data_IF_252320145055
#
_entry.id   IF_252320145055
#
_cell.length_a   1.000
_cell.length_b   1.000
_cell.length_c   1.000
_cell.angle_alpha   90.00
_cell.angle_beta   90.00
_cell.angle_gamma   90.00
#
_symmetry.space_group_name_H-M   'P 1'
#
loop_
_entity.id
_entity.type
_entity.pdbx_description
1 polymer ?
#
# COMPACT_ATOMS: atom_id res chain seq x y z
N UNK A 1 -2.15 56.04 -31.32
CA UNK A 1 -3.24 55.89 -29.75
C UNK A 1 -3.07 54.29 -29.79
N UNK A 2 -2.18 54.33 -28.09
CA UNK A 2 -1.86 52.83 -28.27
C UNK A 2 -3.37 52.61 -26.85
N UNK A 3 -3.95 51.82 -26.89
CA UNK A 3 -5.35 50.86 -26.36
C UNK A 3 -4.27 50.35 -25.53
N UNK A 4 -4.78 50.96 -24.10
CA UNK A 4 -3.74 49.88 -22.64
C UNK A 4 -4.79 48.77 -22.81
N UNK A 5 -4.23 47.61 -22.91
CA UNK A 5 -5.53 46.31 -22.42
C UNK A 5 -4.98 46.21 -20.82
N UNK A 6 -5.96 46.50 -19.68
CA UNK A 6 -6.01 45.94 -18.59
C UNK A 6 -6.05 44.50 -18.28
N UNK A 7 -5.44 43.71 -18.07
CA UNK A 7 -5.07 42.30 -17.69
C UNK A 7 -5.88 41.79 -16.36
N UNK A 8 -7.61 41.70 -15.69
CA UNK A 8 -7.65 41.78 -14.39
C UNK A 8 -7.54 40.41 -13.72
N UNK A 9 -6.43 39.87 -13.24
CA UNK A 9 -6.03 38.80 -12.45
C UNK A 9 -6.93 38.57 -11.62
N UNK A 10 -7.72 37.87 -11.95
CA UNK A 10 -8.94 37.83 -10.82
C UNK A 10 -8.51 36.25 -9.89
N UNK A 11 -7.78 36.11 -8.94
CA UNK A 11 -7.54 34.75 -7.70
C UNK A 11 -8.36 34.37 -7.10
N UNK A 12 -9.06 33.41 -7.88
CA UNK A 12 -9.99 32.34 -7.43
C UNK A 12 -8.92 31.70 -5.89
N UNK A 13 -9.11 32.82 -4.58
CA UNK A 13 -9.14 31.59 -3.43
C UNK A 13 -10.29 30.29 -3.16
N UNK A 14 -9.83 29.22 -4.08
CA UNK A 14 -10.50 27.99 -2.93
C UNK A 14 -10.30 28.30 -1.52
N UNK A 15 -11.02 28.37 -1.06
CA UNK A 15 -11.09 28.23 0.66
C UNK A 15 -11.64 27.13 0.75
N UNK A 16 -10.36 26.48 1.36
CA UNK A 16 -10.64 24.92 1.45
C UNK A 16 -11.40 25.13 3.18
N UNK A 17 -12.37 24.40 3.44
CA UNK A 17 -13.28 24.22 4.52
C UNK A 17 -11.91 22.99 5.49
N UNK A 18 -11.74 23.45 6.55
CA UNK A 18 -10.98 22.76 7.69
C UNK A 18 -11.98 21.84 8.32
N UNK A 19 -11.80 20.34 8.03
CA UNK A 19 -12.70 19.39 8.39
C UNK A 19 -13.00 19.29 9.92
N UNK A 20 -11.67 19.51 10.68
CA UNK A 20 -12.00 20.24 11.97
C UNK A 20 -11.78 18.53 12.57
N UNK A 21 -10.61 17.71 12.08
CA UNK A 21 -10.54 16.26 12.67
C UNK A 21 -9.94 16.69 13.72
N UNK A 22 -10.52 16.01 14.94
CA UNK A 22 -9.78 16.01 16.14
C UNK A 22 -9.55 14.29 16.49
N UNK A 23 -8.67 14.33 17.89
CA UNK A 23 -8.39 13.22 18.38
C UNK A 23 -9.21 12.92 19.17
N UNK A 24 -9.58 11.55 19.48
CA UNK A 24 -10.69 10.92 20.05
C UNK A 24 -12.60 11.10 19.63
N UNK A 25 -12.17 10.82 17.81
CA UNK A 25 -13.45 11.31 17.11
C UNK A 25 -13.90 10.39 15.92
N UNK A 26 -14.79 10.08 15.58
CA UNK A 26 -15.06 9.04 14.66
C UNK A 26 -16.53 9.91 13.93
N UNK A 27 -16.23 9.97 12.61
CA UNK A 27 -17.78 10.74 11.80
C UNK A 27 -17.07 10.77 10.51
N UNK A 28 -17.68 11.12 9.45
CA UNK A 28 -17.76 11.62 8.26
C UNK A 28 -17.47 12.99 7.92
N UNK A 29 -17.39 13.70 6.72
CA UNK A 29 -16.71 14.51 5.66
C UNK A 29 -16.89 14.37 4.45
N UNK A 30 -17.73 15.03 3.69
CA UNK A 30 -17.63 15.64 2.26
C UNK A 30 -16.48 15.91 1.46
N UNK A 31 -15.62 15.25 1.10
CA UNK A 31 -14.19 15.67 0.35
C UNK A 31 -15.25 16.15 -1.16
N UNK A 32 -14.49 17.40 -2.10
CA UNK A 32 -14.45 17.83 -3.08
C UNK A 32 -13.30 17.91 -3.98
N UNK A 33 -13.33 16.32 -4.34
CA UNK A 33 -11.94 16.90 -5.83
C UNK A 33 -12.07 17.94 -6.48
N UNK A 34 -10.74 18.50 -7.39
CA UNK A 34 -10.42 19.35 -7.95
C UNK A 34 -10.67 19.17 -9.05
N UNK A 35 -10.50 20.18 -10.17
CA UNK A 35 -10.67 20.17 -11.73
C UNK A 35 -11.85 19.35 -11.90
N UNK A 36 -11.75 18.21 -13.11
CA UNK A 36 -13.06 17.87 -13.65
C UNK A 36 -13.51 16.93 -12.71
N UNK A 37 -13.08 16.30 -11.62
CA UNK A 37 -13.70 15.38 -10.57
C UNK A 37 -14.35 16.53 -9.52
N UNK A 38 -14.75 17.99 -9.73
CA UNK A 38 -15.30 18.55 -8.93
C UNK A 38 -16.82 18.68 -8.70
N UNK A 39 -17.33 17.77 -9.66
CA UNK A 39 -18.51 17.23 -9.46
C UNK A 39 -19.01 16.05 -8.58
N UNK A 40 -17.78 15.21 -8.40
CA UNK A 40 -18.43 13.92 -7.82
C UNK A 40 -17.25 13.83 -6.75
N UNK A 41 -18.01 14.59 -5.58
CA UNK A 41 -17.99 14.51 -4.22
C UNK A 41 -17.93 13.35 -3.19
N UNK A 42 -16.68 13.12 -2.95
CA UNK A 42 -16.52 11.72 -1.88
C UNK A 42 -16.75 12.03 -0.38
N UNK A 43 -17.36 11.17 0.34
CA UNK A 43 -18.03 10.91 1.52
C UNK A 43 -16.82 10.06 2.12
N UNK A 44 -16.25 10.32 3.15
CA UNK A 44 -15.00 10.05 4.03
C UNK A 44 -14.98 9.79 5.12
N UNK A 45 -15.00 8.70 5.54
CA UNK A 45 -15.40 8.60 7.13
C UNK A 45 -14.33 8.27 7.60
N UNK A 46 -13.80 8.85 8.66
CA UNK A 46 -12.87 8.48 9.82
C UNK A 46 -13.24 7.64 10.86
N UNK A 47 -11.98 7.61 12.20
CA UNK A 47 -11.52 7.17 13.36
C UNK A 47 -10.51 7.64 13.71
N UNK A 48 -9.98 8.77 14.40
CA UNK A 48 -8.87 9.22 15.03
C UNK A 48 -8.96 8.83 16.54
N UNK A 49 -8.07 8.01 16.92
CA UNK A 49 -7.68 7.45 18.45
C UNK A 49 -7.24 8.79 18.91
N UNK A 50 -7.50 8.52 20.40
CA UNK A 50 -7.19 9.60 21.60
C UNK A 50 -5.59 9.40 21.38
N UNK A 51 -5.09 10.66 21.79
CA UNK A 51 -3.63 10.85 21.26
C UNK A 51 -3.04 12.26 20.49
N UNK A 52 -1.63 12.20 20.47
CA UNK A 52 -1.35 13.31 19.55
C UNK A 52 -1.23 12.44 17.93
N UNK A 53 -2.37 13.69 17.59
CA UNK A 53 -3.14 13.04 16.05
C UNK A 53 -1.72 14.02 14.69
N UNK A 54 -1.31 14.61 15.02
CA UNK A 54 0.07 14.97 13.88
C UNK A 54 1.01 14.31 13.92
N UNK A 55 1.35 13.12 14.59
CA UNK A 55 2.66 12.06 14.56
C UNK A 55 1.73 10.67 13.96
N UNK A 56 0.19 10.62 13.99
CA UNK A 56 -0.29 9.25 14.15
C UNK A 56 -0.04 8.78 12.27
N UNK A 57 0.58 7.21 12.45
CA UNK A 57 -0.04 7.15 11.22
C UNK A 57 -1.46 7.14 10.26
N UNK A 58 -1.22 6.58 9.28
CA UNK A 58 -2.66 6.51 8.64
C UNK A 58 -2.54 5.51 7.76
N UNK A 59 -4.54 4.69 7.67
CA UNK A 59 -4.08 3.53 7.10
C UNK A 59 -5.66 3.85 6.52
N UNK A 60 -5.58 3.78 5.02
CA UNK A 60 -6.85 3.99 4.06
C UNK A 60 -7.30 2.15 3.76
N UNK A 61 -9.22 2.54 4.13
CA UNK A 61 -9.48 1.56 4.11
C UNK A 61 -10.18 1.45 2.52
N UNK A 62 -10.53 0.93 1.79
CA UNK A 62 -10.78 0.93 0.89
C UNK A 62 -12.33 -0.31 0.60
N UNK A 63 -13.29 0.02 0.53
CA UNK A 63 -14.43 -0.87 0.14
C UNK A 63 -14.86 -1.74 -0.73
N UNK A 64 -15.52 -2.09 -0.38
CA UNK A 64 -16.03 -3.76 -1.64
C UNK A 64 -17.25 -2.97 -2.56
N UNK A 65 -17.85 -3.77 -2.84
CA UNK A 65 -18.67 -3.87 -4.31
C UNK A 65 -20.26 -2.99 -3.65
N UNK A 66 -20.11 -3.25 -2.30
CA UNK A 66 -21.41 -2.46 -1.05
C UNK A 66 -21.57 -1.26 -1.29
N UNK A 67 -19.93 -0.19 -1.64
CA UNK A 67 -20.24 1.14 -1.82
C UNK A 67 -20.22 1.97 -0.06
N UNK A 68 -19.49 0.82 0.93
CA UNK A 68 -20.13 0.76 2.56
C UNK A 68 -18.52 1.72 3.15
N UNK A 69 -18.54 2.83 3.29
CA UNK A 69 -17.25 3.37 3.43
C UNK A 69 -17.17 3.37 4.92
N UNK A 70 -18.64 3.30 5.85
CA UNK A 70 -18.59 3.71 7.38
C UNK A 70 -18.36 2.27 7.96
N UNK A 71 -18.75 0.85 6.86
CA UNK A 71 -18.60 -0.37 8.04
C UNK A 71 -17.33 -0.70 7.48
N UNK A 72 -16.42 -0.18 6.43
CA UNK A 72 -14.96 -0.31 6.47
C UNK A 72 -13.99 0.38 7.15
N UNK A 73 -14.56 1.51 7.44
CA UNK A 73 -14.12 1.97 8.93
C UNK A 73 -14.02 1.88 9.89
N UNK A 74 -15.31 1.07 10.06
CA UNK A 74 -16.18 0.57 11.51
C UNK A 74 -14.77 -0.98 11.96
N UNK A 75 -14.17 -1.58 10.66
CA UNK A 75 -13.78 -2.88 11.08
C UNK A 75 -12.48 -2.53 11.64
N UNK A 76 -12.32 -1.06 11.59
CA UNK A 76 -10.34 -0.89 11.75
C UNK A 76 -10.34 0.16 13.47
N UNK A 77 -11.50 0.37 14.04
CA UNK A 77 -12.15 1.22 15.57
C UNK A 77 -10.98 0.89 16.18
N UNK A 78 -11.10 -0.55 16.73
CA UNK A 78 -10.59 -1.33 18.02
C UNK A 78 -9.16 -1.34 18.02
N UNK A 79 -9.10 -1.88 16.57
CA UNK A 79 -7.21 -1.68 16.44
C UNK A 79 -6.87 -0.29 16.08
N UNK A 80 -7.60 0.65 15.43
CA UNK A 80 -7.04 2.22 15.44
C UNK A 80 -6.47 2.30 16.96
N UNK A 81 -8.01 2.24 17.86
CA UNK A 81 -7.53 2.80 19.29
C UNK A 81 -6.53 2.08 20.28
N UNK A 82 -6.01 0.50 19.76
CA UNK A 82 -5.20 -0.21 20.70
C UNK A 82 -4.02 0.36 20.48
N UNK A 83 -3.59 0.49 18.59
CA UNK A 83 -2.35 0.61 18.20
C UNK A 83 -2.09 2.31 17.88
N UNK A 84 -2.96 3.04 17.82
CA UNK A 84 -2.64 4.52 17.64
C UNK A 84 -2.25 4.91 15.76
N UNK A 85 -3.14 4.57 15.22
CA UNK A 85 -3.25 4.99 13.63
C UNK A 85 -4.43 5.67 13.16
N UNK A 86 -4.89 6.38 12.36
CA UNK A 86 -5.92 7.22 11.86
C UNK A 86 -6.34 6.16 11.13
N UNK A 87 -8.00 5.89 10.94
CA UNK A 87 -8.28 5.69 9.38
C UNK A 87 -9.33 6.68 9.01
N UNK A 88 -8.99 5.84 7.68
CA UNK A 88 -9.82 6.91 6.42
C UNK A 88 -10.16 5.68 5.20
N UNK A 89 -11.64 6.02 5.46
CA UNK A 89 -12.34 5.09 4.33
C UNK A 89 -13.50 5.80 3.28
N UNK A 90 -12.44 6.17 2.27
CA UNK A 90 -13.48 6.79 1.32
C UNK A 90 -14.38 6.68 0.54
N UNK A 91 -15.79 6.82 0.61
CA UNK A 91 -16.82 6.33 0.04
C UNK A 91 -16.92 6.96 -1.79
N UNK A 92 -16.44 6.01 -2.21
CA UNK A 92 -16.85 6.25 -3.88
C UNK A 92 -18.17 5.55 -4.05
N UNK A 93 -19.44 6.60 -4.28
CA UNK A 93 -20.48 5.76 -4.35
C UNK A 93 -20.85 5.55 -5.91
N UNK A 94 -22.19 5.05 -5.82
CA UNK A 94 -22.83 4.22 -6.61
C UNK A 94 -23.19 5.96 -7.65
N UNK A 95 -23.48 6.90 -6.88
CA UNK A 95 -24.43 8.33 -7.99
C UNK A 95 -23.20 8.70 -8.39
N UNK A 96 -21.91 9.53 -7.66
CA UNK A 96 -20.50 10.38 -8.22
C UNK A 96 -19.86 9.35 -8.69
N UNK A 97 -20.02 8.45 -8.22
CA UNK A 97 -19.13 7.18 -9.53
C UNK A 97 -19.92 6.13 -9.62
N UNK A 98 -20.68 6.14 -11.09
CA UNK A 98 -21.25 5.13 -11.29
C UNK A 98 -20.42 3.99 -12.34
N UNK A 99 -21.26 2.74 -12.44
CA UNK A 99 -19.98 2.08 -13.02
C UNK A 99 -19.30 1.34 -12.18
N UNK A 100 -19.66 0.38 -11.32
CA UNK A 100 -18.70 -0.24 -9.92
C UNK A 100 -17.40 -0.67 -10.96
N UNK A 101 -17.30 -1.37 -12.19
CA UNK A 101 -16.28 -1.52 -12.99
C UNK A 101 -15.15 -0.58 -13.63
N UNK A 102 -15.62 0.23 -14.26
CA UNK A 102 -14.56 1.55 -15.25
C UNK A 102 -14.75 2.86 -14.25
N UNK A 103 -15.62 2.94 -13.27
CA UNK A 103 -15.04 3.71 -12.38
C UNK A 103 -14.54 4.08 -10.82
N UNK A 104 -14.56 2.08 -10.40
CA UNK A 104 -13.93 2.22 -8.75
C UNK A 104 -13.19 1.39 -9.42
N UNK A 105 -13.81 -0.15 -9.54
CA UNK A 105 -12.36 -1.28 -9.88
C UNK A 105 -11.23 -0.88 -10.85
N UNK A 106 -11.46 -0.04 -11.74
CA UNK A 106 -10.53 0.30 -12.54
C UNK A 106 -9.74 1.81 -12.60
N UNK A 107 -10.47 2.59 -11.86
CA UNK A 107 -10.27 3.83 -11.30
C UNK A 107 -10.51 5.02 -12.10
N UNK A 108 -11.86 4.54 -13.38
CA UNK A 108 -11.46 5.33 -14.45
C UNK A 108 -10.44 5.61 -15.49
N UNK A 109 -9.93 5.01 -15.64
CA UNK A 109 -8.21 4.80 -16.59
C UNK A 109 -8.34 4.72 -17.67
N UNK A 110 -9.69 3.96 -18.07
CA UNK A 110 -10.30 4.32 -19.60
C UNK A 110 -11.82 4.41 -19.77
N UNK A 111 -12.29 4.51 -20.90
CA UNK A 111 -13.75 4.99 -21.21
C UNK A 111 -14.56 3.88 -20.68
N UNK A 112 -13.57 2.44 -21.42
CA UNK A 112 -14.07 1.33 -21.57
C UNK A 112 -13.12 0.52 -20.72
N UNK A 113 -12.90 0.18 -19.77
CA UNK A 113 -11.74 -0.55 -19.24
C UNK A 113 -11.95 -1.96 -19.20
N UNK A 114 -12.99 -2.37 -19.67
CA UNK A 114 -13.10 -3.84 -19.85
C UNK A 114 -12.56 -4.09 -21.74
N UNK A 115 -13.04 -3.19 -22.12
CA UNK A 115 -12.55 -3.11 -23.63
C UNK A 115 -11.52 -2.09 -23.87
N UNK A 116 -10.52 -1.56 -23.40
CA UNK A 116 -9.23 -0.19 -23.88
C UNK A 116 -9.08 -0.74 -25.05
N UNK A 117 -8.95 0.70 -25.94
CA UNK A 117 -8.89 1.15 -27.63
C UNK A 117 -7.79 2.57 -27.37
N UNK A 118 -6.77 2.32 -28.18
CA UNK A 118 -6.27 3.46 -28.77
C UNK A 118 -6.68 4.62 -28.60
N UNK A 119 -6.61 5.41 -27.63
CA UNK A 119 -6.85 7.10 -27.43
C UNK A 119 -8.18 6.79 -26.84
N UNK A 120 -8.70 5.65 -25.75
CA UNK A 120 -9.77 5.77 -24.95
C UNK A 120 -9.15 5.75 -23.66
N UNK A 121 -8.00 6.29 -23.45
CA UNK A 121 -7.16 6.60 -22.20
C UNK A 121 -7.56 7.82 -21.20
N UNK A 122 -8.28 8.18 -20.55
CA UNK A 122 -8.82 9.19 -19.69
C UNK A 122 -7.36 9.60 -19.00
N UNK A 123 -7.67 11.08 -19.42
CA UNK A 123 -6.33 11.98 -18.41
C UNK A 123 -6.57 11.90 -16.77
N UNK A 124 -5.01 11.68 -16.81
CA UNK A 124 -4.88 11.06 -14.89
C UNK A 124 -5.68 12.12 -14.25
N UNK A 125 -6.08 13.14 -14.83
CA UNK A 125 -6.46 14.25 -13.84
C UNK A 125 -8.38 13.80 -13.22
N UNK A 126 -8.95 13.22 -14.24
CA UNK A 126 -9.75 12.60 -14.25
C UNK A 126 -10.45 10.76 -13.87
N UNK A 127 -8.99 10.43 -13.80
CA UNK A 127 -9.31 8.93 -12.68
C UNK A 127 -9.43 9.44 -11.46
N UNK A 128 -10.16 8.39 -10.67
CA UNK A 128 -10.66 7.99 -9.38
C UNK A 128 -9.72 7.97 -8.55
N UNK A 129 -8.71 6.81 -9.01
CA UNK A 129 -7.33 6.89 -8.55
C UNK A 129 -6.67 8.15 -8.06
N UNK A 130 -6.63 9.57 -9.20
CA UNK A 130 -6.63 10.84 -8.29
C UNK A 130 -7.08 11.49 -7.52
N UNK A 131 -8.19 11.27 -6.64
CA UNK A 131 -8.51 11.81 -5.68
C UNK A 131 -7.89 11.37 -4.27
N UNK A 132 -7.39 10.62 -4.46
CA UNK A 132 -6.29 9.88 -3.28
C UNK A 132 -5.42 10.40 -2.88
N UNK A 133 -4.15 11.02 -3.18
CA UNK A 133 -3.16 11.72 -3.04
C UNK A 133 -4.03 14.01 -2.51
N UNK A 134 -4.86 14.42 -3.12
CA UNK A 134 -4.85 15.55 -3.04
C UNK A 134 -5.99 15.03 -1.98
N UNK A 135 -6.41 14.13 -1.01
CA UNK A 135 -7.49 14.06 -0.25
C UNK A 135 -6.48 13.83 1.06
N UNK A 136 -5.52 12.94 0.70
CA UNK A 136 -4.43 12.96 2.21
C UNK A 136 -3.97 14.16 2.30
N UNK A 137 -3.84 14.97 1.50
CA UNK A 137 -2.94 16.62 1.53
C UNK A 137 -3.88 17.18 2.45
N UNK A 138 -4.94 17.30 2.10
CA UNK A 138 -6.46 18.01 2.75
C UNK A 138 -6.29 17.29 4.19
N UNK A 139 -5.98 16.22 4.57
CA UNK A 139 -6.12 15.43 5.82
C UNK A 139 -4.93 15.81 6.90
N UNK A 140 -3.85 16.11 5.93
CA UNK A 140 -2.25 16.21 6.86
C UNK A 140 -2.68 18.21 6.88
N UNK A 141 -2.86 18.73 6.14
CA UNK A 141 -2.90 19.98 6.16
C UNK A 141 -4.02 20.48 7.77
N UNK A 142 -5.34 19.97 7.58
CA UNK A 142 -6.26 20.45 8.43
C UNK A 142 -6.01 19.41 9.71
N UNK A 143 -4.91 18.38 10.14
CA UNK A 143 -4.69 17.78 11.53
C UNK A 143 -3.30 18.95 11.59
N UNK A 144 -2.43 19.40 10.89
CA UNK A 144 -1.36 19.65 10.88
C UNK A 144 -0.10 18.63 11.29
N UNK A 145 -0.39 17.36 10.10
CA UNK A 145 0.67 16.11 10.60
C UNK A 145 1.63 16.19 9.68
N UNK A 146 2.68 15.39 10.68
CA UNK A 146 4.35 15.33 9.77
C UNK A 146 4.13 14.08 9.12
N UNK A 147 3.10 13.42 9.32
CA UNK A 147 3.54 12.23 8.23
C UNK A 147 3.20 12.22 6.84
N UNK A 148 4.40 11.70 5.93
CA UNK A 148 4.61 11.93 4.80
C UNK A 148 4.45 10.43 3.73
N UNK A 149 3.49 9.21 4.19
CA UNK A 149 3.14 8.02 4.00
C UNK A 149 1.78 7.78 4.85
N UNK A 150 1.12 6.82 3.95
CA UNK A 150 0.15 5.95 4.07
C UNK A 150 0.11 4.53 3.93
N UNK A 151 -0.60 3.67 4.26
CA UNK A 151 -0.93 2.51 4.04
C UNK A 151 -2.13 2.22 4.12
N UNK A 152 -2.43 1.46 3.22
CA UNK A 152 -3.66 0.54 2.54
C UNK A 152 -4.08 -0.67 2.64
N UNK A 153 -5.29 -0.95 2.97
CA UNK A 153 -6.43 -2.23 2.83
C UNK A 153 -7.30 -2.07 2.08
N UNK A 154 -7.60 -2.68 1.31
CA UNK A 154 -8.85 -3.00 0.71
C UNK A 154 -9.13 -4.74 0.38
N UNK A 155 -10.42 -4.86 0.70
CA UNK A 155 -11.46 -6.13 0.48
C UNK A 155 -12.32 -6.23 -0.55
N UNK A 156 -12.56 -7.20 -1.04
CA UNK A 156 -12.87 -7.68 -2.32
C UNK A 156 -13.05 -6.20 -3.82
N UNK A 157 -13.80 -6.24 -4.16
CA UNK A 157 -13.89 -4.32 -4.81
C UNK A 157 -12.59 -3.62 -4.39
N UNK A 158 -11.98 -2.92 -3.13
CA UNK A 158 -11.68 -2.42 -2.53
C UNK A 158 -10.10 -3.20 -2.80
N UNK A 159 -9.55 -4.61 -2.64
CA UNK A 159 -8.40 -5.03 -2.99
C UNK A 159 -8.36 -4.25 -4.67
N UNK A 160 -9.41 -4.62 -5.32
CA UNK A 160 -9.13 -4.38 -6.85
C UNK A 160 -8.80 -3.08 -7.37
N UNK A 161 -9.26 -1.86 -6.39
CA UNK A 161 -8.90 -0.47 -6.35
C UNK A 161 -7.57 -0.23 -6.60
N UNK A 162 -7.08 -1.06 -5.41
CA UNK A 162 -5.78 -0.90 -4.62
C UNK A 162 -4.85 -1.40 -5.20
N UNK A 163 -4.36 -2.47 -5.61
CA UNK A 163 -3.61 -3.35 -6.25
C UNK A 163 -3.16 -2.49 -7.94
N UNK A 164 -4.18 -2.20 -8.35
CA UNK A 164 -4.34 -1.29 -10.11
C UNK A 164 -3.98 0.01 -9.08
N UNK A 165 -4.74 0.71 -8.24
CA UNK A 165 -3.56 1.92 -7.80
C UNK A 165 -2.57 1.97 -7.59
N UNK A 166 -1.46 0.90 -7.45
CA UNK A 166 0.16 1.05 -7.05
C UNK A 166 0.60 0.92 -8.23
N UNK A 167 0.02 0.61 -9.98
CA UNK A 167 0.10 0.37 -10.88
C UNK A 167 -0.32 2.06 -11.91
N UNK A 168 -0.74 1.95 -11.77
CA UNK A 168 -1.61 3.80 -12.47
C UNK A 168 -0.50 4.90 -11.24
N UNK A 169 -0.39 4.88 -10.18
CA UNK A 169 -0.11 6.17 -9.39
C UNK A 169 1.54 5.46 -8.64
N UNK A 170 2.54 5.84 -9.56
CA UNK A 170 3.58 5.06 -9.14
C UNK A 170 4.42 6.49 -8.25
N UNK A 171 3.60 7.30 -7.96
CA UNK A 171 4.39 8.76 -7.14
C UNK A 171 3.36 8.79 -6.17
N UNK A 172 2.94 7.75 -5.82
CA UNK A 172 1.75 7.52 -4.60
C UNK A 172 2.51 7.85 -3.57
N UNK A 173 2.02 8.55 -2.19
CA UNK A 173 2.95 8.07 -0.77
C UNK A 173 2.37 6.71 -0.08
N UNK A 174 1.55 5.88 -1.08
CA UNK A 174 2.01 4.49 -0.33
C UNK A 174 2.37 3.91 0.06
N UNK A 175 3.13 3.44 0.96
CA UNK A 175 4.25 2.55 1.46
C UNK A 175 3.83 1.07 1.69
N UNK A 176 2.67 0.62 2.28
CA UNK A 176 2.15 -0.97 2.33
C UNK A 176 0.70 -0.84 1.40
N UNK A 177 0.61 -1.62 0.83
CA UNK A 177 -0.65 -2.24 0.33
C UNK A 177 -1.12 -3.81 0.82
N UNK A 178 -2.31 -4.05 1.16
CA UNK A 178 -2.90 -5.11 1.87
C UNK A 178 -4.18 -5.44 0.91
N UNK A 179 -4.28 -6.29 0.22
CA UNK A 179 -4.93 -6.26 -0.84
C UNK A 179 -5.82 -7.72 -0.96
N UNK A 180 -6.90 -7.71 -0.16
CA UNK A 180 -7.64 -9.02 0.39
C UNK A 180 -8.59 -9.42 -0.41
N UNK A 181 -8.48 -10.63 -0.79
CA UNK A 181 -9.82 -11.39 -1.35
C UNK A 181 -10.45 -10.70 -3.10
N UNK A 182 -8.97 -9.99 -3.71
CA UNK A 182 -9.68 -9.70 -5.10
C UNK A 182 -10.81 -10.59 -5.71
N UNK A 183 -11.63 -9.99 -6.74
CA UNK A 183 -12.52 -10.98 -7.67
C UNK A 183 -11.65 -11.39 -8.25
N UNK A 184 -10.88 -10.38 -8.76
CA UNK A 184 -9.87 -10.55 -10.40
C UNK A 184 -9.00 -9.59 -10.39
N UNK A 185 -7.30 -10.12 -10.69
CA UNK A 185 -6.35 -9.43 -10.95
C UNK A 185 -5.97 -8.38 -12.51
N UNK A 186 -5.89 -7.81 -12.56
CA UNK A 186 -4.75 -6.90 -13.60
C UNK A 186 -3.38 -7.83 -13.23
N UNK A 187 -3.31 -8.62 -14.10
CA UNK A 187 -1.72 -9.07 -13.95
C UNK A 187 -0.77 -8.58 -14.44
N UNK A 188 0.52 -8.31 -14.38
CA UNK A 188 1.66 -7.67 -14.90
C UNK A 188 2.20 -8.99 -15.83
N UNK A 189 1.49 -9.72 -16.80
CA UNK A 189 2.22 -10.38 -17.55
C UNK A 189 1.63 -9.81 -18.89
N UNK A 190 2.37 -9.91 -20.04
CA UNK A 190 2.25 -9.54 -21.82
C UNK A 190 1.51 -11.00 -22.18
N UNK A 191 0.77 -10.68 -23.09
CA UNK A 191 0.23 -11.50 -24.06
C UNK A 191 -1.14 -11.65 -23.42
N UNK A 192 -1.71 -11.01 -22.58
CA UNK A 192 -3.35 -11.00 -22.16
C UNK A 192 -3.67 -9.43 -22.15
N UNK A 193 -4.85 -8.73 -21.92
CA UNK A 193 -4.79 -7.52 -22.43
C UNK A 193 -5.93 -6.97 -21.03
N UNK A 194 -5.57 -5.88 -20.90
CA UNK A 194 -6.68 -5.19 -20.19
C UNK A 194 -7.59 -5.49 -20.07
N UNK A 195 -8.36 -5.93 -19.04
CA UNK A 195 -8.14 -5.87 -17.65
C UNK A 195 -7.59 -6.66 -16.92
N UNK A 196 -7.40 -7.83 -17.36
CA UNK A 196 -6.47 -8.94 -16.90
C UNK A 196 -5.24 -9.23 -16.76
N UNK A 197 -4.79 -8.39 -17.85
CA UNK A 197 -3.28 -8.38 -17.88
C UNK A 197 -2.85 -6.82 -17.98
N UNK A 198 -1.86 -6.58 -18.78
CA UNK A 198 -1.17 -5.38 -19.36
C UNK A 198 -1.08 -4.91 -20.04
N UNK A 199 -1.61 -5.71 -21.34
CA UNK A 199 -1.69 -5.63 -23.13
C UNK A 199 -2.66 -4.63 -23.15
N UNK A 200 -2.59 -3.27 -23.68
CA UNK A 200 -3.15 -2.19 -24.15
C UNK A 200 -3.51 -1.19 -22.74
N UNK A 201 -2.67 -1.70 -21.88
CA UNK A 201 -3.28 -0.85 -20.51
C UNK A 201 -2.60 0.61 -20.75
N UNK A 202 -1.60 0.65 -21.69
CA UNK A 202 -0.44 2.08 -21.86
C UNK A 202 0.30 2.29 -20.46
N UNK A 203 0.33 1.52 -19.41
CA UNK A 203 1.27 1.24 -18.49
C UNK A 203 2.96 0.94 -19.01
N UNK A 204 3.75 2.14 -18.78
CA UNK A 204 5.05 1.84 -19.02
C UNK A 204 5.85 1.10 -17.62
N UNK A 205 6.83 0.26 -18.23
CA UNK A 205 7.16 -0.28 -17.42
C UNK A 205 7.95 0.38 -16.34
N UNK A 206 8.49 1.22 -15.91
CA UNK A 206 8.80 1.89 -14.91
C UNK A 206 7.53 1.61 -13.67
N UNK A 207 6.22 1.51 -13.96
CA UNK A 207 5.66 1.39 -12.74
C UNK A 207 5.57 0.48 -12.79
N UNK A 208 5.69 -0.77 -13.60
CA UNK A 208 5.56 -2.08 -13.05
C UNK A 208 6.53 -2.13 -12.27
N UNK A 209 7.71 -1.89 -12.26
CA UNK A 209 9.09 -2.05 -12.18
C UNK A 209 8.86 -1.21 -10.21
N UNK A 210 8.32 0.14 -10.41
CA UNK A 210 8.15 0.14 -8.56
C UNK A 210 7.01 -0.18 -8.19
N UNK A 211 5.68 -0.50 -8.53
CA UNK A 211 4.92 -1.16 -8.21
C UNK A 211 5.69 -2.73 -7.67
N UNK A 212 6.15 -3.52 -7.83
CA UNK A 212 7.19 -4.77 -7.41
C UNK A 212 8.05 -4.27 -6.62
N UNK A 213 8.61 -2.99 -6.31
CA UNK A 213 9.45 -2.57 -5.36
C UNK A 213 8.74 -1.76 -4.03
N UNK A 214 7.45 -1.79 -4.29
CA UNK A 214 6.41 -1.26 -2.98
C UNK A 214 5.85 -2.38 -2.46
N UNK A 215 5.82 -2.54 -1.20
CA UNK A 215 5.38 -3.54 -0.50
C UNK A 215 3.83 -3.74 -0.61
N UNK A 216 3.74 -5.12 -0.87
CA UNK A 216 1.90 -5.67 -1.40
C UNK A 216 2.05 -7.09 -0.92
N UNK A 217 0.85 -6.98 -0.07
CA UNK A 217 0.53 -8.10 0.62
C UNK A 217 -0.44 -8.94 -0.52
N UNK A 218 -0.36 -9.94 -0.99
CA UNK A 218 -1.55 -10.77 -1.50
C UNK A 218 -2.25 -11.77 -0.21
N UNK A 219 -3.02 -10.93 0.46
CA UNK A 219 -4.16 -11.79 0.84
C UNK A 219 -5.11 -12.12 0.95
N UNK A 220 -5.43 -13.56 1.21
CA UNK A 220 -6.38 -14.62 0.60
C UNK A 220 -6.79 -15.73 2.02
N UNK A 221 -8.44 -15.66 2.21
CA UNK A 221 -8.76 -16.52 2.93
C UNK A 221 -8.90 -17.80 2.17
N UNK A 222 -8.51 -18.72 2.43
CA UNK A 222 -8.44 -20.12 2.15
C UNK A 222 -9.66 -20.92 1.49
N UNK A 223 -10.87 -20.59 2.68
CA UNK A 223 -11.63 -20.69 2.48
C UNK A 223 -12.72 -20.08 1.36
N UNK A 224 -12.37 -18.41 0.72
CA UNK A 224 -12.72 -17.67 -0.21
C UNK A 224 -12.73 -18.80 -1.95
N UNK A 225 -13.64 -19.96 -1.76
CA UNK A 225 -13.12 -20.85 -3.04
C UNK A 225 -14.67 -21.13 -3.76
N UNK A 226 -15.42 -20.87 -3.07
CA UNK A 226 -16.98 -20.63 -3.59
C UNK A 226 -16.92 -19.60 -5.06
N UNK A 227 -17.04 -21.03 -6.27
CA UNK A 227 -16.87 -20.37 -7.85
C UNK A 227 -18.31 -19.60 -8.23
N UNK A 228 -19.51 -19.81 -7.02
CA UNK A 228 -20.62 -19.28 -7.74
C UNK A 228 -21.08 -17.61 -6.60
N UNK A 229 -19.76 -17.42 -6.69
CA UNK A 229 -19.93 -16.12 -5.10
C UNK A 229 -20.68 -15.50 -5.59
N UNK A 230 -21.64 -14.14 -5.10
CA UNK A 230 -22.00 -13.42 -5.50
C UNK A 230 -21.04 -12.35 -6.03
N UNK A 231 -20.89 -11.78 -7.21
CA UNK A 231 -20.04 -10.36 -7.48
C UNK A 231 -19.02 -10.62 -8.03
N UNK A 232 -18.64 -12.13 -7.90
CA UNK A 232 -17.45 -13.11 -8.69
C UNK A 232 -17.76 -12.54 -10.25
N UNK A 233 -16.51 -11.90 -10.60
CA UNK A 233 -16.84 -12.08 -12.60
C UNK A 233 -16.19 -13.61 -13.12
N UNK A 234 -17.28 -13.80 -14.04
CA UNK A 234 -16.39 -15.03 -14.48
C UNK A 234 -17.02 -14.61 -16.24
N UNK A 235 -15.74 -15.05 -16.96
CA UNK A 235 -15.57 -15.13 -18.44
C UNK A 235 -14.54 -15.86 -18.78
N UNK A 236 -14.38 -16.35 -20.45
CA UNK A 236 -13.59 -17.51 -20.88
C UNK A 236 -12.14 -16.84 -20.79
N UNK A 237 -11.49 -15.17 -20.53
CA UNK A 237 -10.42 -14.65 -20.27
C UNK A 237 -9.74 -15.06 -19.02
N UNK A 238 -10.96 -14.45 -17.82
CA UNK A 238 -10.48 -14.42 -16.63
C UNK A 238 -10.61 -15.63 -16.01
N UNK A 239 -11.44 -16.60 -16.39
CA UNK A 239 -11.46 -18.40 -16.10
C UNK A 239 -10.50 -18.85 -16.19
N UNK A 240 -10.17 -18.99 -17.49
CA UNK A 240 -8.74 -19.67 -18.65
C UNK A 240 -7.43 -19.17 -17.33
N UNK A 241 -7.25 -17.98 -17.33
CA UNK A 241 -5.94 -17.69 -16.79
C UNK A 241 -6.35 -17.58 -15.44
N UNK A 242 -6.68 -16.89 -14.70
CA UNK A 242 -6.88 -16.54 -13.48
C UNK A 242 -7.39 -17.76 -12.22
N UNK A 243 -8.44 -18.46 -12.75
CA UNK A 243 -9.13 -19.88 -12.52
C UNK A 243 -10.69 -19.54 -12.03
N UNK A 244 -10.70 -20.40 -10.97
CA UNK A 244 -12.85 -19.98 -10.82
C UNK A 244 -13.17 -19.16 -9.69
N UNK A 245 -12.37 -18.98 -8.81
CA UNK A 245 -12.55 -18.23 -7.54
C UNK A 245 -11.38 -17.68 -7.44
N UNK A 246 -11.33 -16.94 -5.41
CA UNK A 246 -10.84 -15.68 -5.87
C UNK A 246 -9.38 -16.29 -4.93
N UNK A 247 -9.64 -17.58 -4.34
CA UNK A 247 -8.48 -17.91 -3.65
C UNK A 247 -7.18 -18.64 -4.52
N UNK A 248 -7.41 -19.09 -5.63
CA UNK A 248 -7.08 -18.98 -6.84
C UNK A 248 -6.63 -18.27 -7.90
N UNK A 249 -7.42 -17.51 -8.00
CA UNK A 249 -6.66 -15.98 -8.85
C UNK A 249 -5.70 -15.24 -7.83
N UNK A 250 -5.83 -15.62 -6.28
CA UNK A 250 -4.88 -14.46 -5.60
C UNK A 250 -3.34 -15.15 -5.81
N UNK A 251 -3.38 -16.31 -5.81
CA UNK A 251 -2.17 -17.53 -6.18
C UNK A 251 -1.49 -17.62 -7.20
N UNK A 252 -2.70 -17.07 -8.63
CA UNK A 252 -1.91 -16.89 -10.00
C UNK A 252 -1.85 -15.81 -9.90
N UNK A 253 -2.23 -14.34 -9.22
CA UNK A 253 -1.59 -13.22 -9.06
C UNK A 253 -0.05 -13.35 -8.63
N UNK A 254 0.04 -13.57 -7.42
CA UNK A 254 1.23 -13.49 -6.72
C UNK A 254 2.62 -14.21 -7.80
N UNK A 255 2.18 -15.48 -7.83
CA UNK A 255 3.15 -16.25 -8.48
C UNK A 255 3.66 -15.78 -9.92
N UNK A 256 2.68 -15.03 -10.57
CA UNK A 256 2.85 -14.49 -11.85
C UNK A 256 3.47 -13.37 -11.91
N UNK A 257 3.39 -13.09 -11.25
CA UNK A 257 4.39 -11.78 -10.90
C UNK A 257 5.57 -11.60 -10.61
N UNK A 258 5.81 -12.74 -9.57
CA UNK A 258 7.05 -12.90 -8.74
C UNK A 258 8.04 -13.45 -10.14
N UNK A 259 7.47 -14.47 -11.20
CA UNK A 259 8.07 -14.47 -11.81
C UNK A 259 8.26 -13.65 -13.18
N UNK A 260 7.26 -13.12 -13.11
CA UNK A 260 7.44 -11.44 -14.22
C UNK A 260 9.00 -10.64 -13.70
N UNK A 261 8.68 -10.70 -12.47
CA UNK A 261 9.62 -9.86 -11.77
C UNK A 261 11.08 -9.92 -11.64
N UNK A 262 11.29 -11.31 -11.72
CA UNK A 262 12.42 -12.03 -11.85
C UNK A 262 12.45 -12.48 -13.06
N UNK A 263 12.17 -12.54 -14.43
CA UNK A 263 12.47 -12.27 -15.71
C UNK A 263 13.21 -10.98 -16.56
N UNK A 264 12.52 -9.97 -15.55
CA UNK A 264 12.99 -8.48 -15.67
C UNK A 264 14.43 -8.36 -14.67
N UNK A 265 14.64 -9.01 -13.97
CA UNK A 265 15.65 -9.07 -12.75
C UNK A 265 15.63 -7.85 -11.99
N UNK A 266 14.20 -7.25 -11.29
CA UNK A 266 14.23 -6.46 -10.61
C UNK A 266 13.77 -7.23 -9.05
N UNK A 267 13.24 -5.90 -7.92
CA UNK A 267 13.25 -6.11 -7.02
C UNK A 267 11.96 -6.60 -6.62
N UNK A 268 11.50 -7.38 -5.66
CA UNK A 268 10.16 -8.01 -5.73
C UNK A 268 9.99 -8.09 -4.53
N UNK A 269 9.18 -7.09 -3.76
CA UNK A 269 8.49 -6.83 -2.20
C UNK A 269 7.45 -7.39 -1.85
N UNK A 270 6.52 -8.21 -2.68
CA UNK A 270 5.30 -8.70 -2.55
C UNK A 270 5.45 -9.88 -1.88
N UNK A 271 4.55 -10.02 -0.91
CA UNK A 271 4.20 -11.42 -0.06
C UNK A 271 2.68 -11.98 -0.10
N UNK A 272 2.69 -13.27 0.10
CA UNK A 272 1.10 -13.93 -0.33
C UNK A 272 0.85 -14.29 1.43
N UNK A 273 -0.09 -13.74 1.56
CA UNK A 273 -0.15 -14.31 3.07
C UNK A 273 -1.65 -15.02 2.99
N UNK A 274 -1.80 -16.36 3.77
CA UNK A 274 -3.13 -16.72 3.83
C UNK A 274 -3.82 -17.16 4.94
N UNK A 275 -5.46 -16.59 5.00
CA UNK A 275 -6.02 -16.75 6.70
C UNK A 275 -6.74 -18.48 6.63
N UNK A 276 -6.45 -19.34 7.26
CA UNK A 276 -7.10 -20.66 7.81
C UNK A 276 -8.45 -20.49 7.62
N UNK A 277 -9.30 -21.11 7.15
CA UNK A 277 -10.67 -21.30 7.77
C UNK A 277 -11.87 -19.89 7.21
N UNK A 278 -10.98 -18.94 6.89
CA UNK A 278 -11.57 -17.73 6.47
C UNK A 278 -12.31 -17.63 4.88
N UNK A 279 -13.36 -17.37 4.98
CA UNK A 279 -13.62 -16.91 3.29
C UNK A 279 -13.89 -16.13 2.97
N UNK A 280 -14.98 -15.44 2.12
CA UNK A 280 -15.19 -13.70 2.05
C UNK A 280 -15.31 -13.27 2.94
N UNK A 281 -15.01 -12.85 3.99
CA UNK A 281 -15.61 -12.07 5.31
C UNK A 281 -14.08 -10.87 5.54
N UNK A 282 -14.70 -9.71 5.30
CA UNK A 282 -13.95 -8.37 5.10
C UNK A 282 -13.61 -7.80 6.68
N UNK A 283 -14.55 -8.05 7.87
CA UNK A 283 -13.53 -7.90 9.35
C UNK A 283 -12.59 -8.96 10.01
N UNK A 284 -13.16 -10.49 9.35
CA UNK A 284 -11.85 -11.25 9.81
C UNK A 284 -10.60 -11.03 8.92
N UNK A 285 -10.94 -10.53 7.57
CA UNK A 285 -9.85 -10.10 6.63
C UNK A 285 -9.24 -9.09 7.13
N UNK A 286 -10.14 -7.89 7.77
CA UNK A 286 -9.82 -7.12 8.47
C UNK A 286 -8.58 -7.40 9.55
N UNK A 287 -8.93 -8.09 11.00
CA UNK A 287 -8.23 -8.41 11.62
C UNK A 287 -6.86 -9.11 11.29
N UNK A 288 -6.76 -10.06 10.66
CA UNK A 288 -5.21 -10.57 10.03
C UNK A 288 -4.67 -10.02 9.37
N UNK A 289 -5.16 -8.67 8.74
CA UNK A 289 -3.91 -7.44 8.40
C UNK A 289 -3.32 -7.08 9.28
N UNK A 290 -3.63 -6.76 10.29
CA UNK A 290 -3.18 -6.03 11.34
C UNK A 290 -1.95 -5.40 11.14
N UNK A 291 -1.23 -7.27 11.43
CA UNK A 291 0.46 -7.35 11.86
C UNK A 291 1.22 -6.61 10.15
N UNK A 292 0.54 -6.81 8.82
CA UNK A 292 0.80 -6.00 7.85
C UNK A 292 0.85 -4.41 8.06
N UNK A 293 0.04 -3.72 8.10
CA UNK A 293 -0.44 -2.63 8.69
C UNK A 293 0.65 -2.16 9.87
N UNK A 294 0.55 -3.27 10.86
CA UNK A 294 1.65 -2.05 12.11
C UNK A 294 2.98 -2.78 11.71
N UNK A 295 3.30 -3.31 10.61
CA UNK A 295 5.13 -3.78 10.47
C UNK A 295 5.32 -2.45 9.84
N UNK A 296 6.04 -1.50 10.34
CA UNK A 296 7.04 -0.66 9.43
C UNK A 296 7.43 -1.57 8.59
N UNK A 297 7.46 -0.63 7.08
CA UNK A 297 7.77 -1.38 6.39
C UNK A 297 9.51 -1.62 6.42
N UNK A 298 10.36 -2.63 6.09
CA UNK A 298 11.71 -2.84 6.11
C UNK A 298 12.49 -1.67 5.44
N UNK A 299 11.54 -0.56 5.29
CA UNK A 299 12.37 0.34 5.37
C UNK A 299 12.95 0.85 6.81
N UNK A 300 14.63 0.15 6.20
CA UNK A 300 15.60 0.94 7.17
C UNK A 300 14.52 2.46 7.69
N UNK A 301 14.42 2.94 8.35
CA UNK A 301 14.45 4.48 8.88
C UNK A 301 16.32 4.58 8.44
N UNK A 302 16.33 5.87 7.28
CA UNK A 302 17.41 6.60 7.26
C UNK A 302 17.37 7.23 8.98
N UNK A 303 17.86 6.17 9.96
CA UNK A 303 19.21 6.48 10.87
C UNK A 303 20.24 6.73 9.82
N UNK A 304 20.92 8.43 9.68
CA UNK A 304 21.99 8.42 8.93
C UNK A 304 22.62 6.49 8.87
N UNK A 305 22.51 6.16 7.91
CA UNK A 305 23.63 4.85 7.64
C UNK A 305 24.75 5.19 8.31
N UNK A 306 24.94 5.12 9.11
CA UNK A 306 26.28 5.27 9.70
C UNK A 306 27.27 4.05 8.83
N UNK A 307 28.07 4.59 7.91
CA UNK A 307 28.95 3.29 7.14
C UNK A 307 29.52 2.35 7.83
N UNK A 308 29.04 1.74 8.69
CA UNK A 308 29.68 0.56 9.98
C UNK A 308 29.90 -0.55 8.90
N UNK A 309 30.83 -0.82 8.58
CA UNK A 309 32.00 -1.55 8.17
C UNK A 309 32.32 -2.45 9.44
N UNK A 310 31.99 -3.88 9.40
CA UNK A 310 32.78 -4.85 10.00
C UNK A 310 33.29 -5.61 9.34
N UNK A 311 34.66 -5.85 9.35
CA UNK A 311 35.62 -6.65 8.61
C UNK A 311 36.56 -7.31 9.63
N UNK A 312 37.08 -8.61 9.21
CA UNK A 312 36.85 -9.01 7.48
C UNK A 312 35.72 -9.98 7.59
N UNK A 313 35.49 -10.12 6.26
CA UNK A 313 34.34 -11.19 6.28
C UNK A 313 35.09 -12.59 5.67
N UNK A 314 35.55 -13.37 5.71
CA UNK A 314 35.12 -14.37 7.26
C UNK A 314 36.23 -13.63 8.02
N UNK A 315 35.34 -14.09 9.30
CA UNK A 315 36.24 -13.68 10.02
C UNK A 315 37.16 -15.00 10.72
N UNK A 316 38.47 -15.02 10.99
CA UNK A 316 39.07 -16.11 11.43
C UNK A 316 38.85 -15.99 13.19
N UNK A 317 39.26 -15.09 13.88
CA UNK A 317 39.23 -14.62 15.21
C UNK A 317 38.75 -13.37 16.06
N UNK A 318 39.08 -12.55 14.92
CA UNK A 318 38.85 -10.92 15.10
C UNK A 318 38.05 -10.67 13.99
N UNK A 319 36.98 -9.49 14.65
CA UNK A 319 36.59 -8.73 13.78
C UNK A 319 37.24 -7.39 14.20
N UNK A 320 37.13 -6.33 13.33
CA UNK A 320 37.32 -5.10 13.62
C UNK A 320 35.83 -4.24 13.06
N UNK A 321 36.05 -3.33 13.86
CA UNK A 321 34.75 -1.96 13.32
C UNK A 321 35.39 -1.03 13.72
N UNK A 322 34.26 0.10 13.38
CA UNK A 322 34.54 2.28 13.62
C UNK A 322 33.20 2.49 14.73
N UNK A 323 33.71 2.30 15.99
CA UNK A 323 32.46 2.82 16.92
C UNK A 323 32.61 4.26 16.81
N UNK A 324 33.54 5.30 16.12
CA UNK A 324 33.93 6.17 16.39
C UNK A 324 32.40 7.10 16.62
N UNK A 325 31.52 6.61 15.39
CA UNK A 325 29.89 7.47 15.22
C UNK A 325 28.92 6.87 15.56
N UNK A 326 28.81 5.49 15.81
CA UNK A 326 27.77 4.46 16.38
C UNK A 326 27.46 4.00 17.35
N UNK A 327 28.54 4.52 18.40
CA UNK A 327 27.63 4.66 20.23
C UNK A 327 27.59 3.32 20.25
N UNK A 328 27.67 2.04 19.79
CA UNK A 328 27.01 0.81 20.23
C UNK A 328 27.73 0.24 21.62
N UNK A 329 26.91 -0.09 22.51
CA UNK A 329 27.44 -0.84 23.76
C UNK A 329 27.06 -2.27 23.39
N UNK A 330 26.55 -3.08 22.70
CA UNK A 330 26.30 -4.14 22.73
C UNK A 330 26.83 -5.35 21.40
N UNK A 331 26.66 -6.21 21.23
CA UNK A 331 27.19 -7.20 20.24
C UNK A 331 25.86 -8.38 20.78
N UNK A 332 25.11 -8.65 19.70
CA UNK A 332 24.53 -10.27 19.40
C UNK A 332 24.90 -10.89 18.63
N UNK A 333 25.04 -12.16 18.83
CA UNK A 333 25.65 -13.07 17.85
C UNK A 333 24.77 -14.66 18.01
N UNK A 334 24.49 -14.41 17.02
CA UNK A 334 23.35 -15.68 16.47
C UNK A 334 23.70 -16.83 15.32
N UNK A 335 23.27 -17.83 15.57
CA UNK A 335 23.49 -18.80 14.67
C UNK A 335 22.34 -18.87 13.45
N UNK A 336 22.52 -19.58 12.26
CA UNK A 336 21.15 -19.65 11.48
C UNK A 336 19.65 -19.60 12.14
N UNK A 337 19.37 -20.65 13.04
CA UNK A 337 18.18 -20.55 13.33
C UNK A 337 17.84 -19.45 14.40
N UNK A 338 18.78 -18.63 14.22
CA UNK A 338 18.32 -17.51 15.36
C UNK A 338 18.48 -17.45 16.36
N UNK A 339 18.89 -18.29 16.90
CA UNK A 339 19.55 -18.49 18.69
C UNK A 339 20.61 -18.02 18.81
N UNK A 340 20.63 -16.86 20.03
CA UNK A 340 21.54 -15.99 20.49
C UNK A 340 22.91 -17.00 21.20
N UNK A 341 24.05 -16.95 20.70
CA UNK A 341 25.16 -17.83 20.54
C UNK A 341 26.21 -17.18 21.95
N UNK A 342 26.36 -15.80 21.46
CA UNK A 342 26.70 -15.13 21.95
C UNK A 342 26.66 -13.74 22.63
N UNK A 343 26.83 -12.94 23.75
CA UNK A 343 26.31 -11.44 24.04
C UNK A 343 27.55 -11.07 24.29
N UNK A 344 28.10 -9.58 23.91
CA UNK A 344 29.19 -9.00 24.12
C UNK A 344 28.82 -7.55 24.62
N UNK A 345 29.47 -7.34 26.14
CA UNK A 345 28.32 -6.25 26.87
C UNK A 345 28.99 -4.89 26.78
N UNK A 346 28.86 -3.67 27.21
CA UNK A 346 29.81 -2.67 27.72
C UNK A 346 31.30 -2.13 26.46
N UNK A 347 30.85 -2.49 25.42
CA UNK A 347 31.85 -1.52 24.44
C UNK A 347 32.26 -0.39 24.50
N UNK A 348 33.59 -0.42 24.71
CA UNK A 348 33.74 1.51 24.40
C UNK A 348 33.46 2.12 23.52
N UNK A 349 33.16 3.08 23.40
CA UNK A 349 33.21 4.48 22.27
C UNK A 349 34.58 4.22 21.22
N UNK A 350 35.86 3.66 22.13
CA UNK A 350 37.09 3.51 21.27
C UNK A 350 37.59 2.55 20.75
N UNK A 351 36.55 0.94 21.07
CA UNK A 351 37.08 0.18 20.93
C UNK A 351 36.75 -0.33 19.34
N UNK A 352 37.39 -1.29 18.62
CA UNK A 352 37.92 -0.79 17.20
C UNK A 352 37.63 -2.53 17.18
N UNK A 353 37.57 -3.34 17.85
CA UNK A 353 37.83 -5.03 17.87
C UNK A 353 37.78 -5.64 18.92
N UNK A 354 37.01 -6.52 18.33
CA UNK A 354 36.45 -7.76 19.44
C UNK A 354 37.07 -9.73 18.88
N UNK A 355 37.16 -9.93 19.74
CA UNK A 355 38.17 -11.33 19.39
C UNK A 355 37.04 -12.53 19.52
N UNK A 356 36.86 -13.18 19.05
CA UNK A 356 35.89 -14.57 18.92
C UNK A 356 36.51 -15.91 18.82
N UNK A 357 37.05 -16.22 20.15
CA UNK A 357 38.11 -17.55 20.31
C UNK A 357 36.94 -19.16 20.82
N UNK A 358 35.88 -18.73 20.74
CA UNK A 358 34.86 -19.72 21.43
C UNK A 358 33.79 -20.02 20.04
N UNK A 359 34.00 -19.74 19.40
CA UNK A 359 32.65 -20.05 18.20
C UNK A 359 33.30 -21.35 17.38
N UNK A 360 32.41 -21.58 16.87
CA UNK A 360 32.87 -22.95 15.92
C UNK A 360 32.92 -22.35 14.34
N UNK A 361 33.54 -23.29 13.63
CA UNK A 361 33.26 -22.94 12.57
C UNK A 361 31.99 -22.85 11.65
N UNK A 362 31.15 -21.65 11.41
CA UNK A 362 30.28 -21.48 10.79
C UNK A 362 29.75 -20.23 10.34
N UNK A 363 28.25 -19.95 9.62
CA UNK A 363 27.91 -19.34 9.63
C UNK A 363 27.19 -18.16 10.55
N UNK A 364 27.32 -17.07 11.15
CA UNK A 364 26.62 -16.46 12.31
C UNK A 364 25.92 -14.96 12.03
N UNK A 365 25.52 -14.71 12.44
CA UNK A 365 24.62 -13.28 12.20
C UNK A 365 25.29 -12.51 13.23
N UNK A 366 25.90 -11.02 13.38
CA UNK A 366 26.01 -9.81 13.96
C UNK A 366 24.76 -8.59 13.79
#
# INVERSE_FOLDING_TARGET
MFKKISVLLVFITAFSTAQNLNSNSTGSFTYIPSGPLSDQPVEVYYHIPSGDITTMPFVFSFHGSGRDGDTHRDFWIDMANDNGFIVIAPEFSSNNYPGLGDNYLMGNVFDDGDNPTPGSRNPENEWTFSVIEPLFDTILDDISSTQTSYKAWGHSGGSQFLHRFLFFKPDSRLEVAVCSNAGWYTVPEAGVSFPYGIDNSELPESNIIHAFATKLIVHLGESDTNQNSSGLRHNTVVDNQQGLNRFVRGNYFFNTSQAEAEDIDVAFNWEIDTVPNVGHNAQQMANDALPHILSSGLGVENDDFINFQIGPNPIKNEIRFDNSQANFSKIEVFNLSGQTVKIINNIKSNQKSIVFNELSHGIYIL
#
